data_IF_997004155725
#
_entry.id   IF_997004155725
#
_cell.length_a   1.000
_cell.length_b   1.000
_cell.length_c   1.000
_cell.angle_alpha   90.00
_cell.angle_beta   90.00
_cell.angle_gamma   90.00
#
_symmetry.space_group_name_H-M   'P 1'
#
loop_
_entity.id
_entity.type
_entity.pdbx_description
1 polymer ?
#
# COMPACT_ATOMS: atom_id res chain seq x y z
N UNK A 1 43.32 -40.16 29.67
CA UNK A 1 43.85 -38.85 29.91
C UNK A 1 45.06 -38.50 28.59
N UNK A 2 44.19 -37.44 27.53
CA UNK A 2 44.71 -36.88 26.44
C UNK A 2 44.77 -35.25 27.24
N UNK A 3 45.62 -34.47 26.75
CA UNK A 3 45.99 -32.98 27.17
C UNK A 3 45.08 -32.68 25.50
N UNK A 4 44.81 -31.34 25.94
CA UNK A 4 43.79 -30.22 24.32
C UNK A 4 45.22 -29.46 24.69
N UNK A 5 45.42 -28.68 23.41
CA UNK A 5 46.01 -27.60 23.27
C UNK A 5 45.49 -26.43 23.95
N UNK A 6 45.96 -25.51 24.11
CA UNK A 6 45.21 -24.25 24.56
C UNK A 6 45.70 -22.90 23.07
N UNK A 7 44.31 -22.31 22.67
CA UNK A 7 45.03 -21.96 21.68
C UNK A 7 44.72 -20.33 22.39
N UNK A 8 45.64 -19.70 22.11
CA UNK A 8 45.47 -18.28 22.86
C UNK A 8 45.57 -17.22 21.73
N UNK A 9 44.49 -16.52 22.03
CA UNK A 9 43.56 -15.32 21.34
C UNK A 9 44.33 -14.06 21.42
N UNK A 10 44.98 -13.73 20.30
CA UNK A 10 45.08 -12.66 20.24
C UNK A 10 43.90 -11.32 19.61
N UNK A 11 43.96 -10.58 20.47
CA UNK A 11 42.76 -9.58 20.11
C UNK A 11 43.63 -8.62 19.77
N UNK A 12 43.32 -7.74 18.60
CA UNK A 12 43.99 -6.94 17.60
C UNK A 12 42.28 -5.91 17.34
N UNK A 13 42.49 -4.64 18.32
CA UNK A 13 41.38 -3.58 17.92
C UNK A 13 42.41 -2.76 16.76
N UNK A 14 40.86 -2.30 15.83
CA UNK A 14 41.19 -1.30 14.95
C UNK A 14 40.21 -0.23 15.19
N UNK A 15 39.98 1.00 15.42
CA UNK A 15 39.04 2.38 15.81
C UNK A 15 38.42 2.79 14.44
N UNK A 16 37.66 3.52 14.73
CA UNK A 16 36.85 3.77 14.12
C UNK A 16 36.75 4.55 12.86
N UNK A 17 35.20 4.59 12.12
CA UNK A 17 34.89 4.86 11.04
C UNK A 17 33.19 5.52 10.96
N UNK A 18 33.10 6.41 11.54
CA UNK A 18 31.43 6.75 11.01
C UNK A 18 31.99 7.35 9.70
N UNK A 19 30.57 7.11 8.94
CA UNK A 19 30.14 7.23 7.63
C UNK A 19 28.96 7.52 7.66
N UNK A 20 27.92 8.37 7.67
CA UNK A 20 26.87 8.45 7.75
C UNK A 20 26.39 8.62 5.98
N UNK A 21 25.05 8.01 5.72
CA UNK A 21 24.81 8.09 4.36
C UNK A 21 23.35 7.46 3.88
N UNK A 22 22.97 7.56 4.57
CA UNK A 22 20.95 7.16 4.49
C UNK A 22 20.65 7.77 2.92
N UNK A 23 20.64 6.97 2.05
CA UNK A 23 19.81 7.65 0.49
C UNK A 23 18.55 6.41 0.27
N UNK A 24 17.55 6.78 1.16
CA UNK A 24 16.15 6.59 0.80
C UNK A 24 15.59 6.72 -0.49
N UNK A 25 15.29 5.90 -1.09
CA UNK A 25 14.32 5.99 -2.41
C UNK A 25 12.96 5.52 -2.11
N UNK A 26 12.27 6.65 -1.92
CA UNK A 26 10.95 6.30 -1.52
C UNK A 26 9.75 6.46 -2.90
N UNK A 27 10.11 5.74 -3.74
CA UNK A 27 9.88 5.51 -5.37
C UNK A 27 8.37 4.10 -5.42
N UNK A 28 8.06 3.73 -4.11
CA UNK A 28 7.27 2.28 -4.34
C UNK A 28 6.03 2.70 -3.89
N UNK A 29 5.80 3.37 -2.94
CA UNK A 29 4.16 3.98 -2.58
C UNK A 29 2.91 4.33 -2.91
N UNK A 30 3.35 5.27 -4.65
CA UNK A 30 2.51 6.03 -5.31
C UNK A 30 1.46 5.28 -5.94
N UNK A 31 1.91 4.39 -6.48
CA UNK A 31 1.07 3.38 -7.66
C UNK A 31 -0.18 2.72 -7.12
N UNK A 32 -0.44 2.23 -5.15
CA UNK A 32 -1.45 1.87 -5.40
C UNK A 32 -2.67 2.20 -5.28
N UNK A 33 -2.40 3.94 -4.56
CA UNK A 33 -3.77 4.63 -4.55
C UNK A 33 -4.45 5.02 -5.50
N UNK A 34 -3.90 4.99 -6.50
CA UNK A 34 -4.40 5.84 -7.64
C UNK A 34 -5.45 5.07 -8.67
N UNK A 35 -5.99 4.19 -8.29
CA UNK A 35 -6.96 3.09 -9.39
C UNK A 35 -7.75 3.25 -8.87
N UNK A 36 -8.52 3.72 -7.68
CA UNK A 36 -9.84 3.85 -6.84
C UNK A 36 -10.57 5.21 -7.34
N UNK A 37 -10.12 6.06 -8.10
CA UNK A 37 -10.82 7.45 -8.11
C UNK A 37 -11.08 8.19 -9.42
N UNK A 38 -10.63 7.43 -10.47
CA UNK A 38 -11.46 7.71 -11.68
C UNK A 38 -12.97 6.84 -12.23
N UNK A 39 -14.31 7.43 -11.56
CA UNK A 39 -15.42 7.01 -12.07
C UNK A 39 -16.15 8.43 -11.74
N UNK A 40 -16.11 9.29 -12.43
CA UNK A 40 -17.03 10.51 -12.79
C UNK A 40 -16.52 12.07 -13.43
N UNK A 41 -17.13 11.37 -14.72
CA UNK A 41 -16.95 12.40 -15.84
C UNK A 41 -17.95 13.45 -15.46
N UNK A 42 -17.10 14.74 -15.17
CA UNK A 42 -17.70 16.25 -15.94
C UNK A 42 -16.39 16.61 -16.44
N UNK A 43 -17.20 17.43 -17.69
CA UNK A 43 -16.51 18.26 -18.50
C UNK A 43 -15.74 19.80 -18.32
N UNK A 44 -14.90 20.56 -18.48
CA UNK A 44 -14.60 21.96 -18.92
C UNK A 44 -13.36 21.74 -19.68
N UNK A 45 -13.31 22.59 -20.72
CA UNK A 45 -12.43 23.06 -21.38
C UNK A 45 -10.77 23.73 -21.10
N UNK A 46 -10.02 22.97 -21.93
CA UNK A 46 -8.45 23.19 -22.22
C UNK A 46 -8.25 24.84 -22.56
N UNK A 47 -7.42 25.61 -21.74
CA UNK A 47 -6.28 26.19 -22.34
C UNK A 47 -5.04 26.30 -21.79
N UNK A 48 -4.22 26.03 -22.54
CA UNK A 48 -2.48 25.42 -22.11
C UNK A 48 -2.04 26.86 -22.70
N UNK A 49 -0.73 27.43 -21.23
CA UNK A 49 0.09 28.04 -21.97
C UNK A 49 1.48 28.10 -20.77
N UNK A 50 2.74 28.04 -21.47
CA UNK A 50 3.86 27.90 -20.91
C UNK A 50 4.69 28.84 -20.63
N UNK A 51 6.05 28.54 -20.02
CA UNK A 51 6.37 29.70 -19.19
C UNK A 51 7.58 30.49 -19.76
N UNK A 52 8.29 32.04 -19.15
CA UNK A 52 9.53 32.40 -18.96
C UNK A 52 9.06 33.76 -18.61
N UNK A 53 9.59 34.24 -17.43
CA UNK A 53 10.48 35.84 -17.42
C UNK A 53 10.60 35.79 -16.04
N UNK A 54 12.36 35.83 -15.73
CA UNK A 54 12.58 36.49 -14.42
C UNK A 54 12.48 38.14 -14.54
N UNK A 55 11.89 38.71 -13.00
CA UNK A 55 12.89 40.10 -12.91
C UNK A 55 13.48 40.41 -11.61
N UNK A 56 14.78 40.01 -11.56
CA UNK A 56 15.52 41.01 -10.55
C UNK A 56 15.51 42.18 -10.11
N UNK A 57 14.89 42.70 -8.91
CA UNK A 57 14.96 44.02 -8.66
C UNK A 57 15.97 43.95 -7.04
N UNK A 58 17.08 44.93 -7.43
CA UNK A 58 18.01 45.52 -6.61
C UNK A 58 17.45 46.28 -5.13
N UNK A 59 18.18 46.19 -3.73
CA UNK A 59 18.15 46.57 -2.84
C UNK A 59 19.10 47.86 -3.29
N UNK A 60 18.10 48.95 -2.22
CA UNK A 60 18.83 50.32 -1.72
C UNK A 60 17.94 51.24 -0.64
N UNK A 61 19.05 51.58 0.10
CA UNK A 61 18.92 51.86 1.51
C UNK A 61 18.77 53.60 1.70
N UNK A 62 18.19 54.37 2.76
CA UNK A 62 18.40 55.36 2.93
C UNK A 62 17.15 56.63 2.65
N UNK A 63 16.96 57.17 3.52
CA UNK A 63 16.90 57.78 4.82
C UNK A 63 16.69 59.37 5.42
N UNK A 64 15.86 59.34 6.26
CA UNK A 64 15.41 60.91 6.93
C UNK A 64 14.73 62.06 6.33
N UNK A 65 13.65 62.78 6.47
CA UNK A 65 13.55 63.77 7.30
C UNK A 65 12.25 63.75 7.93
N UNK A 66 12.18 64.04 9.24
CA UNK A 66 10.84 64.57 9.98
C UNK A 66 10.63 66.14 9.91
N UNK A 67 9.36 66.67 9.25
CA UNK A 67 9.01 67.79 9.58
C UNK A 67 7.36 67.33 10.45
N UNK A 68 7.41 68.55 11.40
CA UNK A 68 5.97 68.22 11.90
C UNK A 68 5.39 69.33 10.97
N UNK A 69 3.78 68.84 11.07
CA UNK A 69 2.48 69.59 10.65
C UNK A 69 1.68 69.99 11.88
N UNK A 70 2.06 70.88 12.70
CA UNK A 70 0.88 71.44 13.43
C UNK A 70 -0.23 71.49 13.09
N UNK A 71 -1.52 70.76 13.09
CA UNK A 71 -3.27 70.62 12.61
C UNK A 71 -3.73 71.24 13.85
N UNK A 72 -4.33 72.33 14.02
CA UNK A 72 -5.32 72.90 14.67
C UNK A 72 -6.80 72.24 14.91
N UNK A 73 -6.53 71.21 15.84
CA UNK A 73 -7.63 70.29 16.25
C UNK A 73 -8.92 71.80 16.86
N UNK A 74 -10.27 71.75 16.08
CA UNK A 74 -11.37 72.28 16.41
C UNK A 74 -12.24 71.58 17.42
N UNK A 75 -12.45 71.89 18.38
CA UNK A 75 -13.05 70.95 19.25
C UNK A 75 -14.67 70.94 18.72
N UNK A 76 -14.99 69.30 18.29
CA UNK A 76 -16.23 68.75 17.78
C UNK A 76 -16.96 69.16 19.38
N UNK A 77 -18.14 69.13 18.67
CA UNK A 77 -19.20 69.01 19.92
C UNK A 77 -19.76 67.47 20.62
N UNK A 78 -19.46 67.26 21.64
CA UNK A 78 -19.79 65.98 22.04
C UNK A 78 -21.30 65.19 21.47
N UNK A 79 -21.84 64.31 20.85
CA UNK A 79 -22.89 63.72 20.53
C UNK A 79 -23.58 63.53 21.83
N UNK A 80 -24.49 63.72 21.81
CA UNK A 80 -25.77 63.50 23.51
C UNK A 80 -26.09 61.87 23.07
N UNK A 81 -25.33 61.41 23.42
CA UNK A 81 -25.73 59.34 23.76
C UNK A 81 -27.24 59.26 24.65
N UNK A 82 -27.84 59.36 23.65
CA UNK A 82 -29.36 59.33 24.27
C UNK A 82 -28.82 57.76 24.73
N UNK A 83 -29.75 57.13 26.33
CA UNK A 83 -29.18 55.90 26.52
C UNK A 83 -30.40 54.87 25.43
N UNK A 84 -29.41 53.96 24.96
CA UNK A 84 -30.12 52.80 24.62
C UNK A 84 -30.90 52.19 25.20
N UNK A 85 -32.37 51.92 24.62
CA UNK A 85 -33.57 51.24 25.28
C UNK A 85 -32.61 49.51 25.43
N UNK A 86 -32.89 49.24 27.07
CA UNK A 86 -32.15 47.92 26.72
C UNK A 86 -33.77 47.05 26.48
N UNK A 87 -33.61 46.92 25.14
CA UNK A 87 -34.47 45.87 24.73
C UNK A 87 -34.56 44.33 24.56
N UNK A 88 -35.13 43.87 26.02
CA UNK A 88 -35.24 42.64 26.75
C UNK A 88 -35.38 41.71 25.53
N UNK A 89 -35.09 40.64 25.52
CA UNK A 89 -35.53 40.03 24.21
C UNK A 89 -36.47 39.14 24.54
N UNK A 90 -37.88 39.06 23.35
CA UNK A 90 -38.90 38.21 23.95
C UNK A 90 -38.63 37.04 24.25
N UNK A 91 -39.44 36.17 25.00
CA UNK A 91 -39.17 35.04 24.78
C UNK A 91 -39.65 34.44 23.67
N UNK A 92 -39.92 34.55 22.72
CA UNK A 92 -39.36 33.81 21.56
C UNK A 92 -38.58 33.85 20.86
N UNK A 93 -37.65 35.01 20.72
CA UNK A 93 -36.36 34.88 20.35
C UNK A 93 -35.36 34.07 21.16
N UNK A 94 -35.84 34.17 22.53
CA UNK A 94 -34.77 33.34 23.08
C UNK A 94 -34.62 31.50 23.07
N UNK A 95 -36.44 31.40 22.55
CA UNK A 95 -36.30 29.71 22.08
C UNK A 95 -36.16 29.78 21.02
N UNK A 96 -36.46 30.74 19.71
CA UNK A 96 -35.51 30.42 18.53
C UNK A 96 -33.97 29.95 18.66
N UNK A 97 -33.28 30.89 19.29
CA UNK A 97 -31.94 30.79 19.59
C UNK A 97 -31.47 29.95 20.11
N UNK A 98 -32.32 29.48 21.29
CA UNK A 98 -31.80 28.13 21.97
C UNK A 98 -32.17 26.84 21.15
N UNK A 99 -33.10 26.72 20.53
CA UNK A 99 -33.46 25.48 19.25
C UNK A 99 -32.29 25.49 17.95
N UNK A 100 -31.93 27.17 17.64
CA UNK A 100 -30.43 27.13 17.01
C UNK A 100 -29.29 26.32 17.67
N UNK A 101 -28.86 26.60 18.56
CA UNK A 101 -27.81 26.19 19.81
C UNK A 101 -28.13 24.71 19.42
N UNK A 102 -29.29 24.12 19.75
CA UNK A 102 -29.75 22.91 20.33
C UNK A 102 -29.22 22.39 18.90
N UNK A 103 -30.08 22.51 17.81
CA UNK A 103 -29.32 22.12 16.29
C UNK A 103 -28.41 21.83 16.09
N UNK A 104 -27.13 23.01 16.40
CA UNK A 104 -25.71 23.33 16.22
C UNK A 104 -24.76 22.41 16.95
N UNK A 105 -25.56 22.12 17.62
CA UNK A 105 -24.91 21.00 18.80
C UNK A 105 -25.22 19.78 18.00
N UNK A 106 -26.22 19.41 17.94
CA UNK A 106 -26.59 17.86 17.61
C UNK A 106 -25.73 17.79 16.00
N UNK A 107 -25.37 18.55 15.40
CA UNK A 107 -24.72 18.97 13.98
C UNK A 107 -23.56 18.61 14.02
N UNK A 108 -22.70 19.05 15.78
CA UNK A 108 -21.68 18.85 15.58
C UNK A 108 -20.77 17.52 16.26
N UNK A 109 -21.86 17.20 17.07
CA UNK A 109 -22.08 15.85 17.64
C UNK A 109 -22.32 14.32 15.93
N UNK A 110 -22.60 15.06 14.99
CA UNK A 110 -22.80 14.43 14.07
C UNK A 110 -21.46 14.51 13.57
N UNK A 111 -20.89 15.49 13.21
CA UNK A 111 -19.35 15.47 12.47
C UNK A 111 -18.32 15.27 13.32
N UNK A 112 -18.65 14.95 14.49
CA UNK A 112 -17.42 14.49 15.49
C UNK A 112 -17.32 12.80 15.79
N UNK A 113 -18.58 12.31 15.55
CA UNK A 113 -19.50 10.71 15.15
C UNK A 113 -18.37 10.24 13.78
N UNK A 114 -18.92 11.26 12.50
CA UNK A 114 -17.97 11.22 11.07
C UNK A 114 -16.95 11.03 11.33
N UNK A 115 -16.34 12.00 11.66
CA UNK A 115 -14.58 12.00 12.21
C UNK A 115 -14.14 11.04 12.86
N UNK A 116 -14.54 10.70 13.96
CA UNK A 116 -14.34 9.28 14.82
C UNK A 116 -14.10 8.01 14.26
N UNK A 117 -14.81 8.03 12.99
CA UNK A 117 -15.51 6.76 12.14
C UNK A 117 -14.76 6.85 10.65
N UNK A 118 -14.35 7.29 10.95
CA UNK A 118 -13.39 8.18 9.30
C UNK A 118 -11.69 7.48 10.04
N UNK A 119 -11.27 8.35 11.32
CA UNK A 119 -10.05 7.39 12.23
C UNK A 119 -10.29 6.34 12.16
N UNK A 120 -10.92 5.86 13.00
CA UNK A 120 -11.55 4.72 12.90
C UNK A 120 -11.29 3.22 11.63
N UNK A 121 -11.87 3.66 10.83
CA UNK A 121 -11.69 3.32 9.91
C UNK A 121 -9.80 3.59 8.83
N UNK A 122 -9.47 4.76 9.46
CA UNK A 122 -7.69 5.00 9.36
C UNK A 122 -6.70 4.38 10.27
N UNK A 123 -7.02 3.76 11.39
CA UNK A 123 -6.29 2.86 12.33
C UNK A 123 -5.47 1.81 11.56
N UNK A 124 -4.54 1.55 11.45
CA UNK A 124 -3.48 0.04 11.10
C UNK A 124 -3.50 -0.85 12.21
N UNK A 125 -3.77 -1.95 12.15
CA UNK A 125 -3.52 -2.76 12.97
C UNK A 125 -2.11 -2.10 13.79
N UNK A 126 -1.98 -2.98 15.41
CA UNK A 126 -1.02 -2.95 16.11
C UNK A 126 0.05 -3.96 15.37
N UNK A 127 1.22 -3.48 14.79
CA UNK A 127 2.36 -4.14 14.38
C UNK A 127 2.33 -4.75 12.81
N UNK A 128 0.87 -4.04 12.17
CA UNK A 128 1.03 -4.53 10.73
C UNK A 128 1.54 -3.17 10.50
N UNK A 129 2.58 -3.04 9.34
CA UNK A 129 3.11 -1.82 8.61
C UNK A 129 1.41 -1.87 7.08
N UNK A 130 1.97 -0.59 6.35
CA UNK A 130 0.65 -0.39 5.76
C UNK A 130 1.17 -1.23 4.04
N UNK A 131 1.81 -1.94 4.10
CA UNK A 131 2.04 -2.40 2.92
C UNK A 131 1.85 -4.01 3.13
N UNK A 132 1.57 -4.24 4.26
CA UNK A 132 0.83 -5.60 4.94
C UNK A 132 -0.32 -5.51 4.96
N UNK A 133 -0.72 -4.23 5.58
CA UNK A 133 -2.18 -3.98 5.69
C UNK A 133 -2.49 -4.03 3.96
N UNK A 134 -1.93 -3.31 3.14
CA UNK A 134 -2.71 -3.62 1.57
C UNK A 134 -2.41 -5.11 0.95
N UNK A 135 -1.53 -5.92 1.46
CA UNK A 135 -1.34 -6.92 1.06
C UNK A 135 -2.79 -7.97 1.79
N UNK A 136 -3.08 -7.35 2.26
CA UNK A 136 -4.49 -8.41 3.25
C UNK A 136 -4.21 -8.71 4.93
N UNK A 137 -2.91 -8.30 5.21
CA UNK A 137 -2.44 -9.18 6.32
C UNK A 137 -3.06 -7.93 7.54
N UNK A 138 -4.11 -8.76 8.38
CA UNK A 138 -4.79 -8.22 9.66
C UNK A 138 -4.06 -8.42 10.51
N UNK A 139 -3.14 -8.93 10.73
CA UNK A 139 -2.45 -9.76 12.52
C UNK A 139 -0.96 -9.48 12.10
N UNK A 140 -0.29 -8.89 13.16
CA UNK A 140 1.61 -9.35 13.01
C UNK A 140 1.89 -10.38 13.81
N UNK A 141 0.73 -10.96 14.40
CA UNK A 141 0.71 -12.74 14.80
C UNK A 141 0.02 -13.56 14.17
N UNK A 142 0.48 -14.33 13.19
CA UNK A 142 0.25 -14.97 12.61
C UNK A 142 0.23 -16.46 13.15
N UNK A 143 -0.49 -17.88 13.08
CA UNK A 143 -0.44 -19.12 13.30
C UNK A 143 -0.04 -19.57 11.92
N UNK A 144 -0.70 -18.91 10.81
CA UNK A 144 -0.43 -19.74 9.60
C UNK A 144 -1.95 -20.57 9.62
N UNK A 145 -2.58 -20.94 10.30
CA UNK A 145 -3.89 -22.21 10.60
C UNK A 145 -4.98 -21.83 9.55
N UNK A 146 -5.11 -22.79 8.64
CA UNK A 146 -6.86 -22.48 8.23
C UNK A 146 -7.49 -23.76 8.80
N UNK A 147 -8.73 -23.80 8.12
CA UNK A 147 -9.54 -24.63 8.48
C UNK A 147 -9.83 -26.35 7.54
N UNK A 148 -8.99 -25.84 6.35
CA UNK A 148 -9.29 -26.72 4.96
C UNK A 148 -9.72 -26.07 4.08
N UNK A 149 -10.70 -25.34 4.46
CA UNK A 149 -12.30 -24.85 3.46
C UNK A 149 -12.05 -23.55 3.31
N UNK A 150 -12.74 -23.36 1.94
CA UNK A 150 -12.16 -22.01 1.08
C UNK A 150 -13.38 -20.50 1.01
N UNK A 151 -12.78 -19.13 1.41
CA UNK A 151 -13.68 -18.05 0.92
C UNK A 151 -13.02 -18.38 -0.56
N UNK A 152 -14.27 -17.88 -1.32
CA UNK A 152 -14.16 -17.54 -2.58
C UNK A 152 -14.49 -16.13 -3.05
N UNK A 153 -12.99 -15.08 -3.40
CA UNK A 153 -13.27 -13.48 -2.81
C UNK A 153 -14.44 -13.37 -3.66
N UNK A 154 -15.37 -12.48 -3.25
CA UNK A 154 -16.55 -12.53 -3.66
C UNK A 154 -16.27 -11.07 -5.05
N UNK A 155 -17.09 -10.97 -5.87
CA UNK A 155 -17.12 -10.10 -7.01
C UNK A 155 -16.41 -10.57 -8.17
N UNK A 156 -16.79 -9.68 -9.30
CA UNK A 156 -15.86 -9.68 -10.49
C UNK A 156 -15.37 -8.59 -11.23
N UNK A 157 -14.23 -8.76 -11.78
CA UNK A 157 -13.15 -7.52 -12.52
C UNK A 157 -12.94 -7.75 -13.72
N UNK A 158 -13.21 -6.92 -14.39
CA UNK A 158 -12.71 -7.28 -15.90
C UNK A 158 -11.47 -6.96 -16.34
N UNK A 159 -10.69 -7.37 -17.13
CA UNK A 159 -9.55 -7.53 -17.30
C UNK A 159 -9.57 -6.05 -18.42
N UNK A 160 -8.13 -5.69 -17.69
CA UNK A 160 -7.89 -3.99 -18.26
C UNK A 160 -7.21 -4.03 -19.94
N UNK A 161 -6.68 -4.93 -20.36
CA UNK A 161 -6.31 -4.78 -21.79
C UNK A 161 -7.25 -5.30 -22.71
N UNK A 162 -6.65 -4.90 -23.60
CA UNK A 162 -7.00 -5.66 -25.43
C UNK A 162 -6.67 -7.34 -25.79
N UNK A 163 -5.46 -7.49 -25.05
CA UNK A 163 -4.60 -9.07 -25.04
C UNK A 163 -5.78 -9.80 -24.88
N UNK A 164 -5.50 -11.51 -25.05
CA UNK A 164 -6.18 -12.66 -24.43
C UNK A 164 -6.24 -12.47 -22.99
N UNK A 165 -7.86 -12.39 -23.14
CA UNK A 165 -8.47 -13.10 -21.27
C UNK A 165 -7.99 -14.14 -20.92
N UNK A 166 -7.06 -13.83 -19.25
CA UNK A 166 -7.54 -15.10 -19.10
C UNK A 166 -8.12 -15.05 -17.48
N UNK A 167 -9.07 -15.98 -17.19
CA UNK A 167 -9.97 -15.71 -16.02
C UNK A 167 -9.37 -16.36 -15.28
N UNK A 168 -9.44 -15.67 -13.93
CA UNK A 168 -8.51 -16.11 -12.66
C UNK A 168 -9.94 -16.18 -11.80
N UNK A 169 -10.01 -17.24 -10.80
CA UNK A 169 -10.69 -17.50 -9.13
C UNK A 169 -9.66 -16.62 -8.30
N UNK A 170 -9.95 -16.59 -7.53
CA UNK A 170 -9.03 -16.29 -6.26
C UNK A 170 -9.90 -16.60 -4.80
N UNK A 171 -9.46 -17.24 -3.77
CA UNK A 171 -9.85 -17.55 -2.78
C UNK A 171 -8.87 -17.74 -1.66
N UNK A 172 -9.30 -17.66 -0.34
CA UNK A 172 -8.26 -17.62 0.70
C UNK A 172 -8.96 -18.71 1.82
N UNK A 173 -7.98 -19.64 2.30
CA UNK A 173 -8.67 -20.19 2.98
C UNK A 173 -9.28 -19.63 4.67
N UNK A 174 -10.04 -20.43 4.99
CA UNK A 174 -10.86 -19.90 6.54
C UNK A 174 -9.91 -20.09 7.20
N UNK A 175 -9.78 -19.34 8.22
CA UNK A 175 -9.29 -19.50 9.23
C UNK A 175 -7.54 -18.34 9.57
N UNK A 176 -7.62 -18.01 8.47
CA UNK A 176 -6.28 -17.39 8.00
C UNK A 176 -6.80 -15.58 8.26
N UNK A 177 -5.86 -15.00 8.91
CA UNK A 177 -5.85 -13.75 9.51
C UNK A 177 -5.88 -12.60 8.70
N UNK A 178 -6.58 -12.95 7.16
CA UNK A 178 -6.43 -12.51 5.78
C UNK A 178 -7.83 -11.10 5.56
N UNK A 179 -7.30 -10.52 4.65
CA UNK A 179 -8.66 -9.56 4.09
C UNK A 179 -8.70 -9.94 2.65
N UNK A 180 -9.63 -10.72 2.43
CA UNK A 180 -9.86 -11.84 1.18
C UNK A 180 -10.11 -10.70 0.15
N UNK A 181 -10.07 -9.56 0.13
CA UNK A 181 -10.53 -8.56 -0.82
C UNK A 181 -9.66 -7.87 -1.06
N UNK A 182 -8.31 -7.78 -0.22
CA UNK A 182 -6.79 -6.78 -0.48
C UNK A 182 -6.25 -7.73 -1.46
N UNK A 183 -6.27 -8.51 -0.77
CA UNK A 183 -5.79 -10.20 -1.17
C UNK A 183 -6.06 -10.33 -2.64
N UNK A 184 -7.05 -10.21 -3.26
CA UNK A 184 -7.40 -10.78 -4.50
C UNK A 184 -6.76 -9.37 -5.46
N UNK A 185 -7.27 -7.67 -4.75
CA UNK A 185 -6.55 -6.59 -5.61
C UNK A 185 -5.28 -6.94 -5.87
N UNK A 186 -4.27 -7.06 -4.67
CA UNK A 186 -3.01 -7.22 -4.65
C UNK A 186 -2.26 -8.22 -6.11
N UNK A 187 -3.37 -9.37 -5.85
CA UNK A 187 -3.08 -10.30 -6.90
C UNK A 187 -3.42 -10.00 -8.00
N UNK A 188 -4.80 -8.99 -8.67
CA UNK A 188 -5.12 -8.54 -9.72
C UNK A 188 -4.40 -7.43 -10.48
N UNK A 189 -3.89 -6.76 -9.46
CA UNK A 189 -2.79 -5.93 -9.55
C UNK A 189 -1.58 -6.07 -10.21
N UNK A 190 -1.22 -7.20 -9.58
CA UNK A 190 0.50 -7.51 -9.82
C UNK A 190 0.29 -8.17 -10.99
N UNK A 191 -0.82 -8.77 -11.60
CA UNK A 191 -0.86 -9.80 -12.64
C UNK A 191 -1.28 -9.09 -13.84
N UNK A 192 -1.54 -8.09 -13.77
CA UNK A 192 -1.92 -6.63 -14.28
C UNK A 192 -1.34 -5.29 -15.10
N UNK A 193 -0.16 -5.67 -14.20
CA UNK A 193 1.08 -4.36 -13.94
C UNK A 193 2.10 -4.77 -15.42
N UNK A 194 2.35 -3.59 -15.84
CA UNK A 194 3.20 -3.69 -17.29
C UNK A 194 4.31 -4.88 -17.14
N UNK A 195 5.03 -5.02 -16.22
CA UNK A 195 5.91 -6.02 -16.07
C UNK A 195 5.57 -7.10 -15.96
N UNK A 196 4.33 -7.97 -15.61
CA UNK A 196 3.82 -8.80 -15.36
C UNK A 196 3.44 -9.37 -16.88
N UNK A 197 3.30 -10.92 -16.98
CA UNK A 197 2.97 -11.50 -17.95
C UNK A 197 1.98 -11.26 -19.20
N UNK A 198 1.63 -10.29 -18.95
CA UNK A 198 0.66 -9.67 -19.94
C UNK A 198 1.26 -8.21 -20.84
N UNK A 199 2.56 -7.96 -19.78
CA UNK A 199 3.55 -6.69 -20.07
C UNK A 199 3.55 -6.47 -21.83
N UNK A 200 3.82 -7.53 -22.60
CA UNK A 200 4.25 -7.29 -23.83
C UNK A 200 2.97 -7.25 -24.67
N UNK A 201 1.63 -7.01 -24.46
CA UNK A 201 0.04 -6.97 -24.85
C UNK A 201 -0.49 -8.09 -24.99
N UNK A 202 0.07 -9.63 -25.29
CA UNK A 202 -0.55 -10.50 -25.29
C UNK A 202 -1.67 -11.55 -24.62
N UNK A 203 -1.40 -11.06 -23.31
CA UNK A 203 -2.53 -11.58 -22.41
C UNK A 203 -2.74 -10.35 -21.37
N UNK A 204 -4.14 -10.28 -20.73
CA UNK A 204 -4.37 -9.61 -19.37
C UNK A 204 -5.89 -10.95 -18.71
N UNK A 205 -5.43 -10.31 -17.20
CA UNK A 205 -6.39 -11.24 -16.46
C UNK A 205 -7.46 -10.70 -15.94
N UNK A 206 -8.76 -11.04 -15.94
CA UNK A 206 -10.00 -10.83 -15.44
C UNK A 206 -10.24 -11.85 -13.94
N UNK A 207 -10.97 -11.28 -13.03
CA UNK A 207 -11.36 -12.01 -11.87
C UNK A 207 -12.81 -12.16 -12.02
N UNK A 208 -13.07 -13.44 -11.77
CA UNK A 208 -14.31 -14.33 -11.47
C UNK A 208 -14.51 -14.96 -10.74
N UNK A 209 -15.97 -15.51 -10.01
CA UNK A 209 -16.04 -16.23 -8.64
C UNK A 209 -15.88 -17.75 -9.51
N UNK A 210 -16.68 -17.90 -11.05
CA UNK A 210 -17.17 -18.88 -11.47
C UNK A 210 -16.15 -20.04 -11.10
N UNK A 211 -16.12 -20.89 -11.03
CA UNK A 211 -16.04 -22.09 -10.66
C UNK A 211 -14.74 -22.86 -12.13
N UNK A 212 -15.59 -22.11 -13.57
CA UNK A 212 -14.69 -22.71 -14.62
C UNK A 212 -13.82 -21.72 -15.33
N UNK A 213 -13.47 -20.56 -14.00
CA UNK A 213 -12.66 -19.60 -14.67
C UNK A 213 -11.52 -20.93 -14.76
N UNK A 214 -10.43 -19.97 -15.86
CA UNK A 214 -8.75 -20.75 -16.70
C UNK A 214 -7.94 -21.43 -15.30
N UNK A 215 -7.60 -20.44 -14.94
CA UNK A 215 -6.66 -20.95 -13.55
C UNK A 215 -7.69 -20.29 -12.03
N UNK A 216 -6.99 -21.27 -11.02
CA UNK A 216 -7.57 -20.33 -8.87
C UNK A 216 -6.19 -20.21 -8.92
N UNK A 217 -6.09 -18.64 -7.83
CA UNK A 217 -5.25 -18.70 -7.04
C UNK A 217 -5.53 -18.79 -5.49
N UNK A 218 -4.97 -19.80 -5.14
CA UNK A 218 -5.57 -20.02 -3.31
C UNK A 218 -4.65 -19.48 -2.84
N UNK A 219 -4.69 -18.69 -1.27
CA UNK A 219 -3.84 -18.86 -0.39
C UNK A 219 -4.20 -19.95 0.65
N UNK A 220 -3.40 -20.39 1.18
CA UNK A 220 -3.51 -21.42 2.25
C UNK A 220 -2.43 -22.22 2.88
N UNK A 221 -2.89 -22.16 4.09
CA UNK A 221 -2.08 -22.87 5.33
C UNK A 221 -0.76 -23.64 4.91
N UNK A 222 0.54 -23.84 5.45
CA UNK A 222 1.23 -25.19 5.08
C UNK A 222 0.84 -26.44 4.60
N UNK A 223 0.49 -27.00 6.03
CA UNK A 223 -0.70 -28.15 5.74
C UNK A 223 -1.53 -28.32 4.61
N UNK A 224 -2.50 -26.79 4.26
CA UNK A 224 -3.33 -27.24 3.20
C UNK A 224 -2.51 -27.12 1.94
N UNK A 225 -1.70 -26.30 1.38
CA UNK A 225 -0.35 -26.32 0.35
C UNK A 225 0.04 -28.16 0.43
N UNK A 226 0.50 -28.94 1.10
CA UNK A 226 0.78 -29.55 1.00
C UNK A 226 -0.05 -30.96 0.56
N UNK A 227 -1.65 -30.74 0.59
CA UNK A 227 -2.83 -31.34 0.03
C UNK A 227 -2.83 -30.80 -1.44
N UNK A 228 -2.97 -29.47 -1.90
CA UNK A 228 -3.13 -29.10 -2.86
C UNK A 228 -2.21 -29.49 -3.49
N UNK A 229 -0.92 -29.03 -3.47
CA UNK A 229 0.23 -28.98 -4.59
C UNK A 229 0.52 -30.65 -4.82
N UNK A 230 0.38 -32.22 -4.13
CA UNK A 230 0.67 -33.30 -4.19
C UNK A 230 0.00 -33.71 -5.28
N UNK A 231 0.82 -34.06 -6.33
CA UNK A 231 2.17 -35.32 -5.74
C UNK A 231 3.70 -34.38 -5.64
N UNK A 232 3.76 -33.07 -5.71
CA UNK A 232 4.42 -32.26 -5.40
C UNK A 232 4.79 -32.18 -3.49
N UNK A 233 6.14 -32.58 -3.43
CA UNK A 233 6.60 -31.91 -1.93
C UNK A 233 6.89 -31.09 -1.55
N UNK A 234 5.88 -30.00 -1.05
CA UNK A 234 6.27 -29.03 -0.66
C UNK A 234 6.55 -28.75 0.95
N UNK A 235 6.90 -30.18 2.03
CA UNK A 235 7.36 -29.69 3.19
C UNK A 235 6.90 -28.92 4.24
N UNK A 236 5.48 -28.18 3.47
CA UNK A 236 5.33 -26.89 4.11
C UNK A 236 5.61 -25.72 4.31
N UNK A 237 6.85 -25.42 3.33
CA UNK A 237 7.64 -24.69 3.20
C UNK A 237 7.65 -23.74 1.45
N UNK A 238 6.78 -24.54 0.65
CA UNK A 238 6.56 -24.20 -0.88
C UNK A 238 5.36 -23.66 -0.85
N UNK A 239 5.67 -22.75 -2.18
CA UNK A 239 3.97 -22.53 -2.83
C UNK A 239 4.42 -23.55 -4.31
N UNK A 240 3.58 -23.54 -4.94
CA UNK A 240 3.24 -24.61 -6.08
C UNK A 240 1.97 -23.65 -7.29
N UNK A 241 2.39 -24.04 -8.59
CA UNK A 241 1.94 -24.22 -9.92
C UNK A 241 1.63 -25.22 -10.47
N UNK A 242 0.15 -25.89 -10.08
CA UNK A 242 -0.48 -27.12 -10.84
C UNK A 242 -1.95 -27.20 -10.89
N UNK A 243 -1.76 -28.25 -12.40
CA UNK A 243 -3.15 -28.47 -13.02
C UNK A 243 -4.12 -27.06 -13.06
N UNK A 244 -3.54 -25.87 -13.16
CA UNK A 244 -4.78 -24.84 -12.97
C UNK A 244 -4.89 -24.16 -11.74
N UNK A 245 -4.04 -24.52 -11.29
CA UNK A 245 -3.95 -24.01 -9.44
C UNK A 245 -2.96 -23.13 -9.01
N UNK A 246 -2.78 -21.71 -8.78
CA UNK A 246 -1.71 -21.60 -8.18
C UNK A 246 -1.70 -21.18 -6.57
N UNK A 247 -1.03 -21.92 -5.74
CA UNK A 247 -1.60 -22.27 -4.33
C UNK A 247 -0.11 -21.66 -3.58
N UNK A 248 -0.51 -20.30 -3.22
CA UNK A 248 0.41 -19.69 -2.30
C UNK A 248 0.26 -20.05 -0.97
N UNK A 249 1.69 -20.14 -0.50
CA UNK A 249 1.63 -20.77 1.17
C UNK A 249 1.50 -19.37 2.01
N UNK A 250 0.43 -19.48 2.84
CA UNK A 250 0.32 -18.41 3.87
C UNK A 250 1.69 -17.74 4.86
N UNK A 251 2.69 -19.15 5.21
CA UNK A 251 3.67 -18.74 6.18
C UNK A 251 4.63 -17.52 5.20
N UNK A 252 4.87 -18.19 3.60
CA UNK A 252 5.69 -17.45 2.87
C UNK A 252 4.60 -15.85 2.71
N UNK A 253 3.47 -15.88 2.25
CA UNK A 253 2.72 -14.44 2.53
C UNK A 253 3.03 -13.44 3.24
N UNK A 254 3.10 -14.30 4.78
CA UNK A 254 3.28 -13.27 5.64
C UNK A 254 4.73 -12.91 5.78
N UNK A 255 5.89 -13.63 5.88
CA UNK A 255 7.08 -13.93 6.50
C UNK A 255 7.71 -13.21 5.13
N UNK A 256 7.54 -13.35 3.62
CA UNK A 256 8.26 -13.84 2.89
C UNK A 256 9.78 -14.79 2.61
N UNK A 257 10.48 -13.86 2.23
CA UNK A 257 12.21 -14.93 1.94
C UNK A 257 13.14 -14.43 2.48
N UNK A 258 13.80 -14.63 3.30
CA UNK A 258 15.32 -14.27 3.76
C UNK A 258 16.34 -13.70 2.51
N UNK A 259 15.93 -14.02 1.46
CA UNK A 259 16.52 -13.76 -0.16
C UNK A 259 16.00 -11.97 -0.25
N UNK A 260 14.79 -12.05 -0.19
CA UNK A 260 14.29 -10.76 -0.45
C UNK A 260 14.62 -9.51 1.39
N UNK A 261 15.27 -10.03 2.12
CA UNK A 261 15.18 -8.98 2.94
C UNK A 261 14.09 -8.78 3.86
N UNK A 262 13.84 -7.39 3.93
CA UNK A 262 12.27 -7.08 4.50
C UNK A 262 11.21 -6.42 3.45
N UNK A 263 12.03 -6.64 2.64
CA UNK A 263 11.37 -6.28 1.14
C UNK A 263 9.98 -7.33 0.92
N UNK A 264 9.10 -7.41 1.79
CA UNK A 264 7.77 -8.49 1.64
C UNK A 264 7.14 -7.53 0.52
N UNK A 265 6.92 -6.74 -0.07
CA UNK A 265 6.63 -5.97 -1.34
C UNK A 265 6.65 -6.65 -2.64
N UNK A 266 7.92 -6.83 -2.80
CA UNK A 266 8.39 -6.98 -3.58
C UNK A 266 8.54 -9.13 -3.95
N UNK A 267 8.94 -9.90 -2.99
CA UNK A 267 8.71 -11.16 -2.56
C UNK A 267 6.71 -11.41 -2.97
N UNK A 268 5.94 -10.93 -2.77
CA UNK A 268 4.56 -11.16 -3.14
C UNK A 268 4.71 -10.92 -4.28
N UNK A 269 5.14 -9.95 -4.77
CA UNK A 269 4.96 -10.03 -6.43
C UNK A 269 5.58 -11.09 -7.05
N UNK A 270 7.13 -11.66 -6.96
CA UNK A 270 7.30 -13.01 -7.37
C UNK A 270 6.55 -13.84 -6.87
N UNK A 271 6.26 -13.88 -5.34
CA UNK A 271 5.67 -15.24 -5.52
C UNK A 271 4.36 -15.31 -6.25
N UNK A 272 3.28 -14.23 -6.35
CA UNK A 272 2.58 -14.24 -7.36
C UNK A 272 2.55 -14.65 -9.05
N UNK A 273 3.58 -13.88 -9.67
CA UNK A 273 3.97 -13.84 -10.94
C UNK A 273 4.62 -15.77 -10.90
N UNK A 274 5.23 -16.00 -9.71
CA UNK A 274 6.25 -17.44 -10.20
C UNK A 274 4.96 -18.29 -10.14
N UNK A 275 4.17 -18.26 -9.48
CA UNK A 275 3.00 -20.09 -9.44
C UNK A 275 2.27 -19.51 -10.28
N UNK A 276 1.94 -18.06 -10.59
CA UNK A 276 1.06 -18.16 -12.00
C UNK A 276 1.81 -18.47 -13.56
N UNK A 277 3.12 -18.50 -13.23
CA UNK A 277 4.25 -18.77 -14.46
C UNK A 277 4.04 -19.94 -14.22
N UNK A 278 4.03 -20.71 -13.58
CA UNK A 278 4.36 -22.18 -13.41
C UNK A 278 2.65 -22.76 -14.14
N UNK A 279 1.37 -22.30 -13.65
CA UNK A 279 0.41 -22.76 -14.44
C UNK A 279 0.72 -22.21 -15.84
N UNK A 280 1.02 -20.56 -16.44
CA UNK A 280 1.11 -21.01 -17.75
C UNK A 280 1.95 -21.20 -18.41
N UNK A 281 2.34 -22.66 -17.72
CA UNK A 281 3.28 -23.54 -18.23
C UNK A 281 4.50 -22.88 -18.62
N UNK A 282 5.25 -22.09 -18.07
CA UNK A 282 7.03 -22.26 -17.88
C UNK A 282 7.39 -22.95 -16.35
N UNK A 283 8.38 -23.58 -16.45
CA UNK A 283 9.57 -24.29 -16.25
C UNK A 283 10.25 -23.41 -15.05
N UNK A 284 10.86 -23.79 -13.92
CA UNK A 284 12.24 -23.44 -13.43
C UNK A 284 13.26 -22.69 -14.07
N UNK A 285 13.92 -21.80 -14.30
CA UNK A 285 15.24 -22.16 -14.56
C UNK A 285 16.21 -21.53 -13.48
N UNK A 286 17.36 -20.94 -14.22
CA UNK A 286 18.61 -20.99 -13.42
C UNK A 286 18.86 -19.66 -13.55
N UNK A 287 19.93 -19.11 -12.21
CA UNK A 287 20.60 -17.54 -12.87
C UNK A 287 21.19 -18.07 -13.61
N UNK A 288 21.54 -16.68 -14.71
CA UNK A 288 22.29 -16.25 -15.92
C UNK A 288 23.31 -16.15 -15.51
N UNK A 289 23.97 -15.08 -14.26
CA UNK A 289 24.84 -15.01 -13.57
C UNK A 289 24.51 -14.04 -12.35
N UNK A 290 25.62 -13.51 -11.33
CA UNK A 290 25.56 -13.48 -10.32
C UNK A 290 25.21 -11.48 -9.94
N UNK A 291 25.27 -11.06 -11.18
CA UNK A 291 25.12 -9.59 -11.25
C UNK A 291 23.99 -9.25 -12.19
N UNK A 292 23.31 -10.83 -12.64
CA UNK A 292 21.80 -10.14 -13.62
C UNK A 292 20.82 -10.48 -12.60
N UNK A 293 19.72 -9.54 -12.94
CA UNK A 293 18.24 -9.97 -12.47
C UNK A 293 18.13 -11.53 -12.51
N UNK A 294 17.66 -12.38 -11.71
CA UNK A 294 16.27 -13.03 -11.34
C UNK A 294 15.56 -13.24 -12.50
N UNK A 295 15.90 -14.32 -13.82
CA UNK A 295 14.13 -14.54 -14.09
C UNK A 295 13.21 -14.83 -13.11
N UNK A 296 11.81 -14.62 -13.46
CA UNK A 296 10.88 -14.84 -12.14
C UNK A 296 10.39 -16.25 -12.13
N UNK A 297 11.01 -16.99 -12.92
CA UNK A 297 10.81 -18.70 -12.85
C UNK A 297 11.97 -19.18 -12.31
N UNK A 298 13.06 -18.34 -11.38
CA UNK A 298 14.36 -18.73 -10.51
C UNK A 298 13.06 -19.21 -9.22
N UNK A 299 13.48 -20.20 -8.45
CA UNK A 299 13.17 -20.22 -7.13
C UNK A 299 14.20 -19.33 -6.18
N UNK A 300 12.97 -18.57 -5.40
CA UNK A 300 13.63 -17.36 -5.12
C UNK A 300 13.40 -17.07 -3.54
N UNK A 301 12.16 -18.12 -3.26
CA UNK A 301 11.56 -18.65 -1.98
C UNK A 301 12.96 -19.18 -0.91
N UNK A 302 14.02 -19.75 -1.38
CA UNK A 302 14.47 -20.49 -0.85
C UNK A 302 16.09 -19.68 -0.04
N UNK A 303 16.68 -20.36 0.75
CA UNK A 303 17.99 -19.73 1.50
C UNK A 303 19.13 -19.26 0.90
N UNK A 304 18.93 -19.31 -0.33
CA UNK A 304 20.28 -18.40 -1.39
C UNK A 304 19.46 -18.61 -2.61
N UNK A 305 20.81 -17.55 -3.06
CA UNK A 305 20.02 -16.97 -4.20
C UNK A 305 21.20 -16.56 -5.38
N UNK A 306 21.16 -17.26 -6.25
CA UNK A 306 23.15 -16.79 -7.03
C UNK A 306 22.86 -15.51 -7.97
N UNK A 307 21.84 -14.88 -8.37
CA UNK A 307 21.83 -13.72 -8.88
C UNK A 307 20.96 -12.73 -7.98
N UNK A 308 20.58 -11.64 -8.28
CA UNK A 308 19.79 -10.37 -8.00
C UNK A 308 18.60 -10.99 -7.55
N UNK A 309 17.60 -10.64 -6.57
CA UNK A 309 16.32 -10.76 -6.72
C UNK A 309 15.25 -10.22 -7.30
N UNK A 310 14.20 -10.93 -8.29
CA UNK A 310 13.74 -10.06 -8.81
C UNK A 310 11.84 -10.71 -9.57
N UNK A 311 10.73 -10.15 -8.71
CA UNK A 311 9.92 -10.50 -9.08
C UNK A 311 8.79 -10.00 -10.09
N UNK A 312 9.62 -9.74 -11.01
CA UNK A 312 8.65 -9.74 -12.59
C UNK A 312 9.05 -10.28 -13.52
N UNK A 313 8.35 -10.80 -14.21
CA UNK A 313 8.71 -11.40 -15.98
C UNK A 313 9.38 -10.17 -17.28
N UNK A 314 8.75 -9.03 -17.08
CA UNK A 314 9.86 -7.82 -17.76
C UNK A 314 9.75 -6.58 -16.76
N UNK A 315 11.23 -6.71 -16.29
CA UNK A 315 11.39 -5.82 -15.00
C UNK A 315 12.71 -4.54 -15.49
#
# INVERSE_FOLDING_TARGET
MRAQPVVTLTLLGILTGVGAGASTSDDGITGLAALVRDNAADTVDRVSAAPGETPVVRAASRGHAREALESEVAPTPSPVVEPAEVVEPDAEALAAAQAQIDADAEALEVEAAQSAALAAAEALPDGVSESDFMAGILSASSTYEGDGTFLVVPGEVAAPGAGEVTTIRIQVENGLEVDAQKFADLVLATLNDSRSWGGDGSQTFARTESADATLTVSLASPDMVDELCAPLDTEGLWSCGVEGHAVLNAMRWYEGSGIYDVDRVSYRQYLINHEVGHVLGYKHVLCTGSNNLADVMVQQSGASLSCIPNGWPFP
#
